data_IF_788944347290
#
_entry.id   IF_788944347290
#
_cell.length_a   1.000
_cell.length_b   1.000
_cell.length_c   1.000
_cell.angle_alpha   90.00
_cell.angle_beta   90.00
_cell.angle_gamma   90.00
#
_symmetry.space_group_name_H-M   'P 1'
#
loop_
_entity.id
_entity.type
_entity.pdbx_description
1 polymer ?
#
# COMPACT_ATOMS: atom_id res chain seq x y z
N UNK A 1 -1.77 -44.24 50.10
CA UNK A 1 -1.41 -44.28 48.68
C UNK A 1 -2.65 -44.02 47.77
N UNK A 2 -1.99 -42.68 47.15
CA UNK A 2 -2.51 -41.65 46.08
C UNK A 2 -3.29 -41.89 44.92
N UNK A 3 -4.46 -41.45 44.51
CA UNK A 3 -5.76 -41.73 43.91
C UNK A 3 -5.59 -40.11 42.73
N UNK A 4 -5.82 -40.62 41.63
CA UNK A 4 -6.80 -40.07 40.65
C UNK A 4 -7.43 -38.66 41.18
N UNK A 5 -7.19 -37.82 39.61
CA UNK A 5 -8.15 -37.09 38.98
C UNK A 5 -8.73 -35.55 39.91
N UNK A 6 -8.40 -34.58 38.76
CA UNK A 6 -9.43 -33.07 38.40
C UNK A 6 -10.12 -32.62 39.58
N UNK A 7 -10.03 -31.33 39.43
CA UNK A 7 -11.45 -30.28 39.37
C UNK A 7 -11.22 -29.35 39.99
N UNK A 8 -11.42 -28.20 39.48
CA UNK A 8 -12.10 -26.64 39.26
C UNK A 8 -12.26 -26.04 40.60
N UNK A 9 -11.83 -24.73 41.18
CA UNK A 9 -12.47 -23.40 41.56
C UNK A 9 -12.40 -23.78 43.40
N UNK A 10 -11.77 -22.51 43.49
CA UNK A 10 -11.86 -21.81 45.04
C UNK A 10 -11.14 -20.14 44.82
N UNK A 11 -12.15 -18.74 44.54
CA UNK A 11 -12.71 -18.65 45.63
C UNK A 11 -12.41 -17.76 46.98
N UNK A 12 -11.91 -17.20 47.46
CA UNK A 12 -12.55 -16.34 48.13
C UNK A 12 -12.53 -16.12 49.53
N UNK A 13 -12.07 -14.74 50.60
CA UNK A 13 -12.46 -14.26 51.38
C UNK A 13 -11.51 -14.81 52.61
N UNK A 14 -10.66 -13.73 52.94
CA UNK A 14 -10.95 -12.27 54.02
C UNK A 14 -10.67 -12.41 55.55
N UNK A 15 -9.69 -12.26 56.26
CA UNK A 15 -9.77 -11.15 57.12
C UNK A 15 -8.49 -10.19 57.32
N UNK A 16 -9.35 -9.28 58.03
CA UNK A 16 -8.52 -7.98 58.77
C UNK A 16 -7.80 -7.98 59.68
N UNK A 17 -6.96 -7.08 59.71
CA UNK A 17 -6.26 -6.03 60.95
C UNK A 17 -5.30 -6.18 62.38
N UNK A 18 -4.07 -5.69 62.38
CA UNK A 18 -3.69 -4.95 63.20
C UNK A 18 -3.23 -4.04 62.74
N UNK A 19 -3.46 -2.78 63.09
CA UNK A 19 -2.63 -1.30 63.15
C UNK A 19 -1.78 -1.48 64.38
N UNK A 20 -0.71 -0.78 63.69
CA UNK A 20 0.41 0.07 64.79
C UNK A 20 1.50 0.62 64.05
N UNK A 21 1.36 1.94 64.30
CA UNK A 21 2.23 3.18 64.08
C UNK A 21 3.55 3.46 64.21
N UNK A 22 4.27 3.71 63.49
CA UNK A 22 5.33 4.58 63.21
C UNK A 22 5.72 5.41 62.25
N UNK A 23 5.85 6.66 62.00
CA UNK A 23 6.38 7.19 60.85
C UNK A 23 7.37 7.24 60.68
N UNK A 24 8.25 7.00 59.69
CA UNK A 24 9.19 8.48 58.75
C UNK A 24 8.84 8.04 57.45
N UNK A 25 9.08 9.11 56.53
CA UNK A 25 9.48 9.45 55.10
C UNK A 25 9.33 8.28 54.52
N UNK A 26 8.49 8.19 53.20
CA UNK A 26 8.19 8.11 52.09
C UNK A 26 7.43 9.53 51.00
N UNK A 27 8.14 9.72 50.35
CA UNK A 27 7.70 10.71 49.39
C UNK A 27 6.12 10.39 48.67
N UNK A 28 5.15 11.27 48.66
CA UNK A 28 3.68 10.88 48.14
C UNK A 28 3.99 11.19 46.43
N UNK A 29 3.89 10.64 45.74
CA UNK A 29 3.63 10.72 44.45
C UNK A 29 2.40 11.09 44.01
N UNK A 30 1.77 12.54 44.09
CA UNK A 30 0.70 12.54 43.60
C UNK A 30 -0.20 12.03 42.61
N UNK A 31 -1.17 11.39 42.86
CA UNK A 31 -1.96 10.81 41.75
C UNK A 31 -2.83 11.90 41.09
N UNK A 32 -2.31 11.65 39.90
CA UNK A 32 -2.74 12.93 39.02
C UNK A 32 -4.01 12.23 38.18
N UNK A 33 -5.27 13.19 39.29
CA UNK A 33 -6.83 12.76 39.07
C UNK A 33 -7.14 13.20 37.25
N UNK A 34 -7.75 12.02 36.32
CA UNK A 34 -8.36 12.34 35.45
C UNK A 34 -9.12 13.55 35.74
N UNK A 35 -8.73 14.53 35.21
CA UNK A 35 -9.22 15.91 34.80
C UNK A 35 -9.82 15.51 32.90
N UNK A 36 -10.88 15.44 32.63
CA UNK A 36 -11.45 15.10 31.16
C UNK A 36 -11.37 17.10 31.37
N UNK A 37 -9.85 17.42 31.13
CA UNK A 37 -9.37 18.74 30.13
C UNK A 37 -9.91 18.96 28.35
N UNK A 38 -11.48 19.75 29.52
CA UNK A 38 -12.30 20.43 28.38
C UNK A 38 -11.34 21.76 28.43
N UNK A 39 -9.79 21.67 27.54
CA UNK A 39 -9.11 22.80 26.69
C UNK A 39 -10.31 23.41 26.27
N UNK A 40 -10.91 24.43 26.25
CA UNK A 40 -11.10 25.11 24.96
C UNK A 40 -9.79 25.71 24.27
N UNK A 41 -9.47 24.34 23.73
CA UNK A 41 -8.81 24.72 22.68
C UNK A 41 -8.82 26.21 21.42
N UNK A 42 -7.91 27.21 22.31
CA UNK A 42 -7.95 28.71 21.64
C UNK A 42 -7.39 27.61 19.90
N UNK A 43 -8.67 27.91 19.18
CA UNK A 43 -8.53 27.72 17.75
C UNK A 43 -7.67 28.31 17.09
N UNK A 44 -6.72 27.73 16.98
CA UNK A 44 -5.04 28.56 16.51
C UNK A 44 -5.82 28.84 14.78
N UNK A 45 -5.86 30.24 14.78
CA UNK A 45 -5.94 30.84 13.36
C UNK A 45 -4.95 31.14 12.75
N UNK A 46 -4.93 29.43 11.79
CA UNK A 46 -3.80 29.18 11.00
C UNK A 46 -3.56 29.79 9.76
N UNK A 47 -4.57 30.79 9.23
CA UNK A 47 -4.44 31.32 8.40
C UNK A 47 -3.97 32.55 8.72
N UNK A 48 -4.04 33.52 10.04
CA UNK A 48 -3.48 34.52 10.20
C UNK A 48 -2.09 34.00 10.75
N UNK A 49 -1.50 33.22 11.37
CA UNK A 49 -0.35 32.51 11.51
C UNK A 49 0.62 32.40 10.91
N UNK A 50 0.41 32.14 9.38
CA UNK A 50 0.43 31.43 8.33
C UNK A 50 0.83 32.56 7.21
N UNK A 51 0.01 33.84 7.23
CA UNK A 51 -0.54 34.72 6.06
C UNK A 51 0.76 35.28 5.79
N UNK A 52 1.81 35.60 5.69
CA UNK A 52 2.97 35.95 5.40
C UNK A 52 3.63 34.98 4.55
N UNK A 53 3.82 33.78 5.32
CA UNK A 53 4.37 32.30 4.32
C UNK A 53 3.50 32.39 3.08
N UNK A 54 1.81 31.79 3.76
CA UNK A 54 0.76 31.67 2.79
C UNK A 54 0.97 33.08 1.13
N UNK A 55 0.86 33.84 1.65
CA UNK A 55 1.41 35.51 0.59
C UNK A 55 2.85 35.24 -0.14
N UNK A 56 3.69 34.78 0.39
CA UNK A 56 4.98 34.49 0.01
C UNK A 56 5.03 33.39 -1.16
N UNK A 57 4.30 32.16 -0.41
CA UNK A 57 4.23 30.87 -1.11
C UNK A 57 3.49 31.48 -3.18
N UNK A 58 2.77 31.93 -2.85
CA UNK A 58 1.50 32.47 -4.02
C UNK A 58 2.53 33.68 -4.72
N UNK A 59 3.08 34.57 -4.15
CA UNK A 59 3.91 35.50 -5.10
C UNK A 59 5.28 34.88 -5.76
N UNK A 60 5.94 33.59 -5.19
CA UNK A 60 6.61 33.40 -5.83
C UNK A 60 6.54 32.34 -6.50
N UNK A 61 5.53 31.60 -6.88
CA UNK A 61 5.01 30.84 -7.98
C UNK A 61 4.79 31.95 -8.95
N UNK A 62 4.53 33.10 -8.99
CA UNK A 62 4.55 34.31 -9.76
C UNK A 62 5.46 34.33 -10.94
N UNK A 63 6.71 33.78 -10.24
CA UNK A 63 8.36 34.06 -10.90
C UNK A 63 8.72 32.93 -11.16
N UNK A 64 8.17 31.28 -11.14
CA UNK A 64 8.61 30.25 -11.62
C UNK A 64 7.38 29.96 -13.19
N UNK A 65 8.42 29.91 -14.36
CA UNK A 65 7.21 29.05 -15.44
C UNK A 65 6.73 28.03 -15.16
N UNK A 66 6.97 26.86 -14.20
CA UNK A 66 5.97 25.84 -14.62
C UNK A 66 5.25 25.76 -12.94
N UNK A 67 5.07 26.80 -11.99
CA UNK A 67 4.19 27.33 -11.62
C UNK A 67 3.60 26.06 -10.50
N UNK A 68 4.72 25.69 -9.85
CA UNK A 68 4.58 24.49 -8.65
C UNK A 68 5.53 24.76 -7.74
N UNK A 69 5.55 23.68 -6.56
CA UNK A 69 6.37 23.74 -5.60
C UNK A 69 7.61 23.34 -5.81
N UNK A 70 7.96 22.34 -7.40
CA UNK A 70 8.79 21.57 -7.39
C UNK A 70 9.96 22.37 -8.32
N UNK A 71 9.63 23.45 -8.64
CA UNK A 71 10.26 24.66 -9.38
C UNK A 71 10.92 25.89 -8.07
N UNK A 72 10.76 25.46 -6.91
CA UNK A 72 11.36 26.26 -5.53
C UNK A 72 12.61 25.73 -5.16
N UNK A 73 13.14 26.29 -4.81
CA UNK A 73 14.82 26.18 -4.24
C UNK A 73 14.50 24.94 -2.49
N UNK A 74 15.18 23.80 -2.72
CA UNK A 74 15.13 23.15 -1.73
C UNK A 74 14.45 24.02 -0.22
N UNK A 75 15.18 24.89 0.33
CA UNK A 75 14.75 25.34 1.52
C UNK A 75 13.51 26.35 1.58
N UNK A 76 12.92 26.79 0.14
CA UNK A 76 11.25 26.90 0.25
C UNK A 76 10.68 25.84 0.15
N UNK A 77 11.09 24.77 -0.44
CA UNK A 77 10.43 23.81 -0.27
C UNK A 77 9.80 23.18 0.77
N UNK A 78 10.80 22.82 1.53
CA UNK A 78 10.57 22.15 2.83
C UNK A 78 10.41 23.54 3.78
N UNK A 79 10.26 24.73 3.82
CA UNK A 79 9.68 25.48 4.38
C UNK A 79 8.18 25.14 4.35
N UNK A 80 7.79 25.48 2.98
CA UNK A 80 6.89 25.38 2.53
C UNK A 80 5.57 24.48 3.00
N UNK A 81 6.37 22.96 3.19
CA UNK A 81 5.80 21.34 3.20
C UNK A 81 5.27 21.36 4.52
N UNK A 82 6.72 21.81 5.53
CA UNK A 82 5.80 22.08 6.92
C UNK A 82 5.03 22.98 7.30
N UNK A 83 4.44 23.88 6.49
CA UNK A 83 3.24 24.43 6.51
C UNK A 83 2.03 24.02 5.83
N UNK A 84 2.25 23.31 4.92
CA UNK A 84 1.42 22.74 4.29
C UNK A 84 0.76 21.67 4.97
N UNK A 85 1.18 20.71 5.88
CA UNK A 85 1.13 19.38 6.19
C UNK A 85 -0.01 20.40 7.96
N UNK A 86 0.40 21.61 8.01
CA UNK A 86 -0.97 21.22 9.38
C UNK A 86 -1.91 22.35 8.89
N UNK A 87 -1.85 23.20 7.29
CA UNK A 87 -2.75 23.82 6.67
C UNK A 87 -4.13 22.69 6.17
N UNK A 88 -3.47 21.45 5.66
CA UNK A 88 -4.23 20.36 4.58
C UNK A 88 -5.17 19.59 6.16
N UNK A 89 -4.65 19.80 7.43
CA UNK A 89 -5.11 18.64 9.22
C UNK A 89 -5.97 19.72 8.96
N UNK A 90 -5.74 20.97 8.99
CA UNK A 90 -7.21 21.80 8.92
C UNK A 90 -8.24 21.88 8.36
N UNK A 91 -8.13 21.96 6.96
CA UNK A 91 -8.87 21.83 5.39
C UNK A 91 -9.60 20.89 5.46
N UNK A 92 -8.73 19.70 5.73
CA UNK A 92 -9.56 18.11 5.74
C UNK A 92 -10.64 17.88 6.58
N UNK A 93 -10.41 18.59 7.78
CA UNK A 93 -11.12 18.61 8.89
C UNK A 93 -12.31 19.47 8.92
N UNK A 94 -11.96 20.73 8.28
CA UNK A 94 -13.27 21.14 7.90
C UNK A 94 -14.20 20.23 7.40
N UNK A 95 -14.11 19.72 6.29
CA UNK A 95 -14.59 18.95 5.20
C UNK A 95 -15.16 17.83 6.01
N UNK A 96 -14.93 17.83 6.99
CA UNK A 96 -15.46 16.81 8.42
C UNK A 96 -14.62 14.74 8.35
N UNK A 97 -13.17 15.58 8.04
CA UNK A 97 -11.94 14.05 8.38
C UNK A 97 -12.46 14.27 10.23
N UNK A 98 -12.16 13.04 10.17
CA UNK A 98 -11.45 13.02 11.98
C UNK A 98 -10.14 11.89 11.87
N UNK A 99 -9.13 12.93 12.78
CA UNK A 99 -7.80 11.79 12.60
C UNK A 99 -8.41 10.72 13.90
N UNK A 100 -7.75 9.50 13.27
CA UNK A 100 -7.79 8.16 14.09
C UNK A 100 -6.79 8.38 15.65
N UNK A 101 -6.84 8.09 16.61
CA UNK A 101 -5.56 8.14 16.93
C UNK A 101 -3.83 7.45 16.53
N UNK A 102 -3.17 7.21 17.03
CA UNK A 102 -1.60 7.01 16.38
C UNK A 102 -1.72 4.93 16.49
N UNK A 103 -2.17 4.66 17.11
CA UNK A 103 -2.29 2.66 16.90
C UNK A 103 -3.18 2.78 15.87
N UNK A 104 -4.08 3.03 15.60
CA UNK A 104 -4.57 2.95 14.47
C UNK A 104 -4.78 3.22 13.31
N UNK A 105 -3.96 4.48 13.35
CA UNK A 105 -3.14 4.62 12.37
C UNK A 105 -1.92 4.13 11.57
N UNK A 106 -1.55 3.43 12.92
CA UNK A 106 -0.33 2.50 12.19
C UNK A 106 -0.76 1.46 12.12
N UNK A 107 -1.93 0.46 12.45
CA UNK A 107 -2.06 -0.62 12.20
C UNK A 107 -3.09 -0.70 10.75
N UNK A 108 -3.78 0.70 10.44
CA UNK A 108 -4.40 0.95 9.42
C UNK A 108 -3.06 0.87 8.20
N UNK A 109 -1.82 1.78 8.17
CA UNK A 109 -1.02 1.87 7.29
C UNK A 109 -0.18 0.39 6.87
N UNK A 110 0.23 0.07 8.05
CA UNK A 110 0.69 -1.42 8.01
C UNK A 110 -0.63 -2.54 7.28
N UNK A 111 -2.16 -2.47 7.66
CA UNK A 111 -2.96 -3.09 6.73
C UNK A 111 -2.88 -3.24 5.52
N UNK A 112 -3.28 -2.05 5.14
CA UNK A 112 -3.26 -1.75 3.34
C UNK A 112 -1.91 -1.22 2.53
N UNK A 113 -0.95 -0.58 3.56
CA UNK A 113 0.77 -0.78 2.64
C UNK A 113 1.50 -1.98 2.73
N UNK A 114 1.68 -2.49 3.93
CA UNK A 114 2.61 -3.55 4.39
C UNK A 114 3.74 -2.53 5.13
N UNK A 115 3.51 -1.30 5.02
CA UNK A 115 4.62 -0.37 6.17
C UNK A 115 4.38 -0.27 7.38
N UNK A 116 5.64 -0.27 8.37
CA UNK A 116 5.91 -0.56 9.83
C UNK A 116 6.33 1.07 9.92
N UNK A 117 5.35 2.07 10.23
CA UNK A 117 6.09 3.80 10.16
C UNK A 117 7.06 3.33 11.50
N UNK A 118 7.09 2.71 11.96
CA UNK A 118 8.21 2.81 13.29
C UNK A 118 9.77 2.51 12.84
N UNK A 119 9.96 1.97 11.51
CA UNK A 119 11.23 1.41 10.37
C UNK A 119 11.45 2.93 10.19
N UNK A 120 12.95 2.98 9.73
CA UNK A 120 13.43 4.30 9.14
C UNK A 120 12.70 4.70 7.48
N UNK A 121 12.61 5.84 7.12
CA UNK A 121 12.39 6.02 5.84
C UNK A 121 12.83 5.27 4.50
N UNK A 122 14.18 5.27 5.11
CA UNK A 122 14.89 3.88 3.84
C UNK A 122 14.31 2.41 3.62
N UNK A 123 13.12 2.32 4.68
CA UNK A 123 12.88 0.83 4.57
C UNK A 123 11.76 0.79 4.02
N UNK A 124 10.94 2.17 4.35
CA UNK A 124 9.56 2.67 3.71
C UNK A 124 9.47 2.83 2.47
N UNK A 125 10.63 3.09 1.75
CA UNK A 125 10.89 3.46 0.38
C UNK A 125 10.86 2.43 -0.18
N UNK A 126 11.12 1.56 -0.10
CA UNK A 126 11.14 0.15 -0.65
C UNK A 126 9.89 -0.17 -0.93
N UNK A 127 8.55 0.02 -0.31
CA UNK A 127 7.08 0.18 -0.43
C UNK A 127 6.84 1.77 -1.36
N UNK A 128 7.29 2.65 -1.74
CA UNK A 128 6.95 3.80 -2.49
C UNK A 128 7.00 4.58 -1.24
N UNK A 129 6.36 4.45 -0.28
CA UNK A 129 6.00 4.73 1.43
C UNK A 129 6.94 6.25 1.81
N UNK A 130 6.44 6.97 2.77
CA UNK A 130 7.60 7.76 3.55
C UNK A 130 6.52 8.31 4.69
N UNK A 131 7.33 8.25 5.87
CA UNK A 131 6.90 8.94 7.16
C UNK A 131 7.54 10.44 7.43
N UNK A 132 6.36 11.62 7.17
CA UNK A 132 6.78 12.41 7.23
C UNK A 132 7.35 13.25 8.72
N UNK A 133 8.86 13.86 8.63
CA UNK A 133 9.78 14.04 10.06
C UNK A 133 9.21 15.71 9.84
N UNK A 134 8.66 16.05 10.89
CA UNK A 134 9.16 17.39 11.26
C UNK A 134 9.93 17.94 12.03
N UNK A 135 10.55 19.17 11.75
CA UNK A 135 11.44 19.82 12.66
C UNK A 135 12.34 19.35 13.74
N UNK A 136 10.78 18.81 14.88
CA UNK A 136 11.44 18.48 15.80
C UNK A 136 11.77 16.70 16.03
N UNK A 137 12.00 16.38 14.70
CA UNK A 137 11.95 15.02 14.80
C UNK A 137 13.56 14.63 14.49
N UNK A 138 13.45 13.23 14.18
CA UNK A 138 15.04 12.88 14.08
C UNK A 138 15.81 13.83 12.76
N UNK A 139 16.50 14.23 13.92
CA UNK A 139 17.53 14.98 12.49
C UNK A 139 17.82 14.61 11.25
N UNK A 140 18.29 13.25 11.61
CA UNK A 140 18.72 12.25 10.66
C UNK A 140 17.71 12.21 9.38
N UNK A 141 16.61 11.81 9.89
CA UNK A 141 15.69 11.54 8.92
C UNK A 141 15.32 12.38 8.22
N UNK A 142 15.65 14.18 8.99
CA UNK A 142 14.86 15.24 8.71
C UNK A 142 15.81 15.67 7.74
N UNK A 143 17.01 15.50 7.53
CA UNK A 143 18.13 15.79 6.73
C UNK A 143 18.17 15.10 5.07
N UNK A 144 17.19 13.49 5.65
CA UNK A 144 17.51 12.90 4.62
C UNK A 144 16.18 13.16 3.50
N UNK A 145 15.03 13.48 4.33
CA UNK A 145 13.71 13.83 3.62
C UNK A 145 13.72 15.58 3.06
N UNK A 146 14.92 16.26 3.73
CA UNK A 146 14.79 17.33 3.13
C UNK A 146 15.98 17.55 1.83
N UNK A 147 17.14 16.81 1.56
CA UNK A 147 17.69 15.99 0.51
C UNK A 147 16.64 15.54 -0.77
N UNK A 148 15.56 14.51 0.25
CA UNK A 148 14.45 13.96 -1.17
C UNK A 148 13.78 15.30 -2.06
N UNK A 149 13.44 16.23 -1.12
CA UNK A 149 12.68 17.30 -1.45
C UNK A 149 13.43 17.88 -2.88
N UNK A 150 14.67 18.04 -2.52
CA UNK A 150 15.25 19.07 -3.93
C UNK A 150 16.29 18.00 -4.70
N UNK A 151 15.46 17.06 -5.00
CA UNK A 151 15.77 15.78 -6.14
C UNK A 151 15.69 16.57 -7.55
N UNK A 152 16.21 16.11 -8.91
CA UNK A 152 16.03 16.64 -9.95
C UNK A 152 15.20 15.38 -10.90
N UNK A 153 15.10 14.41 -10.43
CA UNK A 153 14.30 13.16 -10.89
C UNK A 153 12.87 12.46 -10.35
N UNK A 154 11.90 12.62 -10.77
CA UNK A 154 10.90 11.89 -10.50
C UNK A 154 10.82 10.53 -10.14
N UNK A 155 12.12 9.96 -11.38
CA UNK A 155 12.41 8.38 -11.75
C UNK A 155 13.45 7.99 -10.20
N UNK A 156 14.06 9.04 -9.63
CA UNK A 156 14.92 8.66 -8.09
C UNK A 156 13.79 7.91 -7.66
N UNK A 157 14.43 6.66 -6.54
CA UNK A 157 13.36 6.32 -5.33
C UNK A 157 12.91 6.75 -4.37
N UNK A 158 13.95 7.66 -3.97
CA UNK A 158 14.40 8.49 -3.09
C UNK A 158 13.56 10.28 -3.25
N UNK A 159 12.82 10.36 -4.03
CA UNK A 159 11.95 11.35 -4.80
C UNK A 159 11.12 11.78 -4.19
N UNK A 160 10.84 12.51 -3.31
CA UNK A 160 10.14 13.04 -1.95
C UNK A 160 8.56 13.42 -2.86
N UNK A 161 8.51 13.77 -4.28
CA UNK A 161 7.05 14.48 -4.58
C UNK A 161 5.94 13.75 -5.14
N UNK A 162 6.72 12.44 -5.20
CA UNK A 162 5.61 11.04 -5.67
C UNK A 162 5.68 9.90 -5.09
N UNK A 163 5.78 10.36 -3.93
CA UNK A 163 5.59 9.13 -2.45
C UNK A 163 4.22 9.46 -1.81
N UNK A 164 3.65 8.76 -1.63
CA UNK A 164 2.92 8.44 -0.52
C UNK A 164 3.04 8.65 0.71
N UNK A 165 2.93 9.53 1.53
CA UNK A 165 3.45 10.19 2.76
C UNK A 165 2.28 10.46 3.71
N UNK A 166 2.84 9.62 5.00
CA UNK A 166 1.78 9.69 6.23
C UNK A 166 2.46 10.78 6.90
N UNK A 167 1.60 11.65 7.68
CA UNK A 167 1.51 12.31 8.10
C UNK A 167 1.33 12.31 9.55
N UNK A 168 2.48 11.99 10.36
CA UNK A 168 2.07 11.48 11.95
C UNK A 168 1.89 13.32 12.95
N UNK A 169 0.96 12.46 13.83
CA UNK A 169 -0.11 13.49 14.64
C UNK A 169 -0.82 13.75 14.50
N UNK A 170 -1.01 14.30 12.72
CA UNK A 170 -2.31 14.71 12.27
C UNK A 170 -2.96 13.08 11.52
N UNK A 171 -2.31 12.45 11.46
CA UNK A 171 -3.16 11.35 11.12
C UNK A 171 -3.82 11.12 10.33
N UNK A 172 -2.94 11.24 8.75
CA UNK A 172 -3.96 11.45 7.82
C UNK A 172 -2.56 11.15 6.38
N UNK A 173 -2.96 10.56 5.56
CA UNK A 173 -1.92 10.47 4.15
C UNK A 173 -2.39 11.37 3.01
N UNK A 174 -1.14 11.59 2.32
CA UNK A 174 -1.04 12.52 0.94
C UNK A 174 0.35 12.17 0.11
N UNK A 175 -0.19 12.50 -0.72
CA UNK A 175 0.54 12.65 -2.26
C UNK A 175 1.15 14.23 -2.14
N UNK A 176 2.52 14.98 -2.48
CA UNK A 176 2.58 16.07 -3.09
C UNK A 176 2.10 17.13 -2.23
N UNK A 177 1.73 17.06 -0.53
CA UNK A 177 1.25 18.16 0.19
C UNK A 177 2.14 19.84 -0.05
N UNK A 178 1.34 20.83 -0.55
CA UNK A 178 1.79 21.96 -0.71
C UNK A 178 0.36 22.72 -0.24
N UNK A 179 0.77 24.16 0.13
CA UNK A 179 -0.29 25.03 0.47
C UNK A 179 -1.62 25.89 -0.07
N UNK A 180 -0.95 25.18 -1.99
CA UNK A 180 -2.41 25.82 -2.45
C UNK A 180 -3.28 24.30 -2.58
N UNK A 181 -2.98 23.35 -2.07
CA UNK A 181 -3.59 22.15 -1.60
C UNK A 181 -4.68 22.25 -0.25
N UNK A 182 -4.54 23.09 0.05
CA UNK A 182 -5.24 23.50 1.18
C UNK A 182 -5.85 24.89 1.61
N UNK A 183 -5.24 26.41 1.02
CA UNK A 183 -5.81 27.53 0.83
C UNK A 183 -5.92 28.02 -0.40
N UNK A 184 -6.76 29.11 -0.50
CA UNK A 184 -6.87 29.76 -1.53
C UNK A 184 -7.43 31.50 -1.01
N UNK A 185 -6.91 32.15 -2.00
CA UNK A 185 -7.23 33.31 -2.24
C UNK A 185 -8.40 33.83 -2.75
N UNK A 186 -9.53 34.76 -2.32
CA UNK A 186 -10.59 34.81 -2.87
C UNK A 186 -10.10 36.02 -4.26
N UNK A 187 -11.31 35.53 -5.62
CA UNK A 187 -10.63 36.58 -6.64
C UNK A 187 -9.58 36.28 -7.24
N UNK A 188 -8.26 35.17 -6.78
CA UNK A 188 -7.21 34.18 -7.62
C UNK A 188 -7.81 33.51 -8.18
N UNK A 189 -7.42 32.68 -9.72
CA UNK A 189 -7.69 31.94 -10.64
C UNK A 189 -7.22 30.79 -9.65
N UNK A 190 -7.73 29.47 -10.24
CA UNK A 190 -7.60 27.77 -9.61
C UNK A 190 -6.30 27.44 -10.84
N UNK A 191 -6.13 28.40 -11.86
CA UNK A 191 -5.35 28.14 -12.73
C UNK A 191 -4.12 29.01 -12.91
N UNK A 192 -3.36 29.27 -14.00
CA UNK A 192 -1.87 29.91 -14.22
C UNK A 192 -2.12 31.10 -13.32
N UNK A 193 -1.53 31.28 -12.40
CA UNK A 193 -1.28 32.40 -11.66
C UNK A 193 -0.15 33.18 -11.89
N UNK A 194 -0.40 34.52 -12.84
CA UNK A 194 0.35 35.74 -13.68
C UNK A 194 0.63 36.96 -12.71
N UNK A 195 1.58 37.12 -12.81
CA UNK A 195 2.08 38.88 -12.65
C UNK A 195 1.45 39.51 -12.57
N UNK A 196 -0.41 39.65 -12.87
CA UNK A 196 -1.24 40.76 -12.91
C UNK A 196 -1.85 40.29 -11.77
N UNK A 197 -1.73 38.75 -11.03
CA UNK A 197 -2.69 38.98 -10.28
C UNK A 197 -1.53 39.04 -8.11
N UNK A 198 -0.47 39.60 -8.79
CA UNK A 198 0.24 40.19 -7.27
C UNK A 198 -0.32 40.78 -6.28
N UNK A 199 -1.77 41.74 -7.20
CA UNK A 199 -2.52 42.82 -5.89
C UNK A 199 -3.51 41.84 -5.42
N UNK A 200 -4.45 41.00 -5.74
CA UNK A 200 -5.18 39.61 -5.42
C UNK A 200 -4.27 39.12 -4.21
N UNK A 201 -3.27 38.62 -4.77
CA UNK A 201 -2.45 37.44 -3.95
C UNK A 201 -2.05 38.53 -2.48
N UNK A 202 -1.66 40.08 -2.34
CA UNK A 202 -0.98 40.66 -1.27
C UNK A 202 -2.26 41.00 -0.42
N UNK A 203 -3.14 41.53 -1.21
CA UNK A 203 -4.69 41.93 -0.46
C UNK A 203 -6.41 41.14 -0.24
N UNK A 204 -5.94 39.95 -1.17
CA UNK A 204 -6.90 39.16 -1.12
C UNK A 204 -7.05 38.53 0.24
N UNK A 205 -8.69 37.86 1.00
CA UNK A 205 -8.54 37.01 1.92
C UNK A 205 -8.82 35.63 1.70
N UNK A 206 -7.63 35.23 2.80
CA UNK A 206 -7.12 33.72 2.49
C UNK A 206 -8.26 32.63 3.24
N UNK A 207 -8.44 31.63 2.40
CA UNK A 207 -9.50 31.06 3.40
C UNK A 207 -9.05 29.73 2.97
N UNK A 208 -9.82 28.31 3.62
CA UNK A 208 -9.56 27.06 3.52
C UNK A 208 -10.19 26.45 2.31
N UNK A 209 -9.80 25.62 1.61
CA UNK A 209 -10.23 25.44 0.48
C UNK A 209 -9.73 23.57 0.42
N UNK A 210 -10.67 22.96 0.69
CA UNK A 210 -9.56 21.45 0.43
C UNK A 210 -10.87 21.04 -0.41
N UNK A 211 -11.00 21.08 -1.64
CA UNK A 211 -11.93 20.68 -2.35
C UNK A 211 -11.74 19.37 -3.31
N UNK A 212 -10.58 18.79 -2.95
CA UNK A 212 -9.78 17.45 -3.28
C UNK A 212 -10.62 16.34 -2.67
N UNK A 213 -11.64 15.70 -3.10
CA UNK A 213 -12.17 14.37 -2.84
C UNK A 213 -11.57 13.22 -3.01
N UNK A 214 -10.18 13.20 -3.53
CA UNK A 214 -10.07 12.00 -3.38
C UNK A 214 -9.10 11.92 -2.48
N UNK A 215 -8.18 12.64 -1.96
CA UNK A 215 -7.37 12.58 -0.49
C UNK A 215 -8.25 12.23 0.60
N UNK A 216 -9.74 13.18 0.90
CA UNK A 216 -10.29 13.36 1.19
C UNK A 216 -11.16 11.51 1.62
N UNK A 217 -11.06 10.70 0.67
CA UNK A 217 -11.59 9.66 0.17
C UNK A 217 -10.94 8.60 0.90
N UNK A 218 -9.24 8.44 0.23
CA UNK A 218 -8.69 7.58 0.35
C UNK A 218 -8.27 7.65 2.14
N UNK A 219 -8.16 9.19 2.73
CA UNK A 219 -7.94 9.10 3.80
C UNK A 219 -9.53 8.34 4.61
N UNK A 220 -10.76 8.47 4.46
CA UNK A 220 -11.75 7.69 5.37
C UNK A 220 -11.90 6.30 4.51
N UNK A 221 -11.00 5.72 3.50
CA UNK A 221 -11.06 4.35 3.14
C UNK A 221 -9.97 3.87 4.37
N UNK A 222 -8.79 3.96 4.08
CA UNK A 222 -8.03 3.70 4.94
C UNK A 222 -7.79 3.74 6.14
N UNK A 223 -8.04 4.97 7.19
CA UNK A 223 -8.02 4.80 8.63
C UNK A 223 -9.49 4.03 9.30
N UNK A 224 -10.62 4.31 8.06
CA UNK A 224 -12.16 3.96 8.54
C UNK A 224 -12.94 2.91 7.61
N UNK A 225 -11.81 2.04 6.90
CA UNK A 225 -12.76 1.05 6.19
C UNK A 225 -13.92 1.49 5.54
N UNK A 226 -14.15 3.04 5.22
CA UNK A 226 -15.32 3.68 5.15
C UNK A 226 -15.98 3.35 3.79
N UNK A 227 -16.97 2.44 3.53
CA UNK A 227 -17.91 1.91 2.56
C UNK A 227 -18.07 2.92 1.30
N UNK A 228 -18.71 4.13 1.81
CA UNK A 228 -19.32 5.44 1.14
C UNK A 228 -18.04 5.66 0.68
N UNK A 229 -16.77 5.76 1.12
CA UNK A 229 -15.43 5.77 0.10
C UNK A 229 -15.09 5.03 -0.79
N UNK A 230 -14.98 3.79 -0.38
CA UNK A 230 -15.05 2.77 -1.58
C UNK A 230 -15.41 2.74 -2.36
N UNK A 231 -16.51 3.05 -2.27
CA UNK A 231 -17.65 3.25 -3.41
C UNK A 231 -17.68 4.47 -4.30
N UNK A 232 -17.06 5.35 -3.58
CA UNK A 232 -16.93 6.76 -4.36
C UNK A 232 -15.21 6.45 -4.93
N UNK A 233 -14.57 6.14 -4.73
CA UNK A 233 -12.81 5.46 -4.99
C UNK A 233 -13.51 4.56 -5.89
N UNK A 234 -14.19 3.58 -6.04
CA UNK A 234 -14.29 3.25 -7.58
C UNK A 234 -14.89 3.65 -8.63
N UNK A 235 -15.65 4.18 -8.60
CA UNK A 235 -16.15 5.51 -9.38
C UNK A 235 -15.18 6.82 -10.16
N UNK A 236 -14.47 7.44 -9.37
CA UNK A 236 -13.59 8.47 -9.29
C UNK A 236 -11.96 8.77 -9.64
N UNK A 237 -11.79 7.04 -8.54
CA UNK A 237 -10.52 7.14 -8.04
C UNK A 237 -9.95 5.60 -8.09
N UNK A 238 -10.06 4.99 -9.21
CA UNK A 238 -10.18 3.43 -9.10
C UNK A 238 -8.60 2.97 -9.35
N UNK A 239 -8.26 3.94 -9.78
CA UNK A 239 -6.26 3.77 -9.75
C UNK A 239 -5.61 3.40 -8.51
N UNK A 240 -6.02 4.18 -7.27
CA UNK A 240 -5.79 4.29 -5.72
C UNK A 240 -6.03 2.58 -5.55
N UNK A 241 -7.27 2.28 -5.87
CA UNK A 241 -7.15 0.87 -5.23
C UNK A 241 -7.09 -0.35 -6.17
N UNK A 242 -7.13 -0.19 -7.05
CA UNK A 242 -5.95 -1.18 -8.19
C UNK A 242 -4.45 -0.99 -7.23
N UNK A 243 -3.75 0.04 -6.96
CA UNK A 243 -2.60 0.39 -6.72
C UNK A 243 -2.13 -0.44 -4.94
N UNK A 244 -3.05 -0.29 -4.26
CA UNK A 244 -3.22 -1.17 -2.88
C UNK A 244 -2.42 -2.54 -3.44
N UNK A 245 -3.63 -3.18 -4.13
CA UNK A 245 -2.97 -4.74 -4.47
C UNK A 245 -2.13 -4.64 -5.23
N UNK A 246 -1.40 -3.88 -6.38
CA UNK A 246 -0.28 -4.03 -7.65
C UNK A 246 1.12 -3.57 -6.43
N UNK A 247 1.16 -2.35 -6.14
CA UNK A 247 2.00 -1.90 -5.50
C UNK A 247 2.41 -2.03 -3.99
N UNK A 248 1.05 -2.48 -3.05
CA UNK A 248 1.43 -2.52 -2.03
C UNK A 248 1.31 -4.43 -1.60
N UNK A 249 0.65 -4.87 -2.15
CA UNK A 249 -0.22 -5.89 -2.02
C UNK A 249 -1.42 -6.69 -1.12
N UNK A 250 -2.07 -5.27 -1.13
CA UNK A 250 -3.41 -5.48 -0.26
C UNK A 250 -4.50 -6.53 -1.42
N UNK A 251 -4.35 -7.78 -1.15
CA UNK A 251 -5.45 -8.64 -1.76
C UNK A 251 -6.84 -9.67 -0.59
N UNK A 252 -6.60 -8.68 0.50
CA UNK A 252 -7.47 -9.01 1.47
C UNK A 252 -8.95 -8.56 1.23
N UNK A 253 -9.49 -7.82 0.32
CA UNK A 253 -10.66 -7.25 0.13
C UNK A 253 -11.24 -7.29 -1.57
N UNK A 254 -12.25 -8.59 -1.13
CA UNK A 254 -12.69 -9.45 -2.42
C UNK A 254 -13.21 -7.75 -3.60
N UNK A 255 -13.71 -6.88 -2.75
CA UNK A 255 -14.34 -6.02 -3.92
C UNK A 255 -13.37 -5.32 -4.41
N UNK A 256 -12.07 -5.21 -4.47
CA UNK A 256 -10.84 -4.56 -4.64
C UNK A 256 -9.92 -5.72 -5.49
N UNK A 257 -10.01 -6.60 -4.83
CA UNK A 257 -9.70 -8.17 -5.90
C UNK A 257 -10.66 -8.08 -7.14
N UNK A 258 -11.97 -7.94 -7.47
CA UNK A 258 -13.09 -7.82 -8.34
C UNK A 258 -12.57 -6.62 -9.39
N UNK A 259 -12.52 -5.73 -8.88
CA UNK A 259 -11.98 -4.54 -9.32
C UNK A 259 -10.90 -4.76 -10.44
N UNK A 260 -9.52 -5.05 -9.23
CA UNK A 260 -8.35 -5.67 -10.05
C UNK A 260 -8.54 -6.66 -11.59
N UNK A 261 -9.60 -7.85 -11.09
CA UNK A 261 -9.76 -8.92 -12.05
C UNK A 261 -10.20 -8.36 -13.20
N UNK A 262 -11.13 -7.31 -13.10
CA UNK A 262 -12.09 -6.72 -14.70
C UNK A 262 -10.79 -5.53 -15.05
N UNK A 263 -9.98 -4.70 -14.33
CA UNK A 263 -8.83 -4.07 -14.88
C UNK A 263 -8.05 -5.17 -15.72
N UNK A 264 -7.44 -6.15 -15.11
CA UNK A 264 -6.67 -7.69 -15.87
C UNK A 264 -7.46 -7.87 -17.35
N UNK A 265 -8.57 -8.12 -17.15
CA UNK A 265 -9.11 -9.21 -18.33
C UNK A 265 -9.62 -7.47 -19.33
N UNK A 266 -9.79 -6.72 -19.06
CA UNK A 266 -9.81 -5.06 -19.71
C UNK A 266 -8.54 -5.10 -20.38
N UNK A 267 -7.74 -4.88 -19.98
CA UNK A 267 -6.08 -4.45 -20.81
C UNK A 267 -5.62 -5.91 -21.31
N UNK A 268 -5.89 -7.02 -20.72
CA UNK A 268 -5.55 -8.62 -21.57
C UNK A 268 -5.90 -8.51 -23.16
N UNK A 269 -7.01 -8.13 -22.85
CA UNK A 269 -7.82 -8.14 -24.12
C UNK A 269 -7.31 -7.02 -25.27
N UNK A 270 -7.02 -6.24 -24.63
CA UNK A 270 -5.69 -5.19 -25.91
C UNK A 270 -4.44 -4.94 -26.11
N UNK A 271 -3.95 -5.96 -27.42
CA UNK A 271 -3.08 -6.37 -27.67
C UNK A 271 -1.86 -6.26 -27.22
N UNK A 272 -1.68 -7.66 -26.82
CA UNK A 272 -0.34 -8.02 -26.05
C UNK A 272 0.55 -7.55 -25.28
N UNK A 273 -0.21 -7.40 -24.29
CA UNK A 273 0.06 -6.78 -22.78
C UNK A 273 0.86 -7.28 -21.81
N UNK A 274 1.90 -7.77 -21.80
CA UNK A 274 2.70 -8.68 -20.48
C UNK A 274 2.45 -7.76 -19.57
N UNK A 275 2.63 -6.27 -19.83
CA UNK A 275 2.72 -5.13 -18.30
C UNK A 275 1.42 -5.35 -17.06
N UNK A 276 0.35 -6.02 -17.45
CA UNK A 276 -0.86 -6.58 -16.76
C UNK A 276 -0.06 -7.06 -15.82
N UNK A 277 0.37 -8.02 -16.07
CA UNK A 277 1.12 -8.88 -15.25
C UNK A 277 1.96 -8.52 -14.28
N UNK A 278 2.42 -7.35 -14.34
CA UNK A 278 3.51 -6.39 -13.47
C UNK A 278 2.68 -6.22 -11.98
N UNK A 279 3.19 -6.91 -10.73
CA UNK A 279 3.15 -7.19 -9.81
C UNK A 279 2.04 -7.41 -9.30
N UNK A 280 0.90 -7.38 -10.05
CA UNK A 280 -0.29 -8.43 -9.98
C UNK A 280 -0.81 -9.56 -9.27
N UNK A 281 -0.38 -10.56 -10.17
CA UNK A 281 -0.27 -12.01 -9.06
C UNK A 281 1.04 -12.11 -8.45
N UNK A 282 1.89 -11.36 -9.06
CA UNK A 282 3.12 -11.54 -8.07
C UNK A 282 3.63 -10.60 -8.29
N UNK A 283 4.64 -10.24 -7.36
CA UNK A 283 5.42 -8.79 -6.94
C UNK A 283 7.03 -9.66 -6.71
N UNK A 284 7.87 -8.81 -6.83
CA UNK A 284 8.98 -9.13 -6.06
C UNK A 284 9.24 -7.54 -5.13
N UNK A 285 9.66 -8.07 -4.22
CA UNK A 285 9.79 -6.95 -2.83
C UNK A 285 11.08 -6.52 -2.68
N UNK A 286 11.49 -5.14 -3.13
CA UNK A 286 13.03 -4.70 -3.31
C UNK A 286 13.63 -4.08 -1.85
N UNK A 287 13.21 -5.43 -1.21
CA UNK A 287 13.78 -5.37 0.46
C UNK A 287 15.52 -5.91 0.59
N UNK A 288 15.98 -5.77 1.68
CA UNK A 288 17.54 -5.85 1.89
C UNK A 288 17.16 -7.65 1.17
N UNK A 289 16.29 -8.35 1.92
CA UNK A 289 16.21 -9.72 1.14
C UNK A 289 14.92 -9.40 0.60
N UNK A 290 15.04 -9.74 -0.80
CA UNK A 290 14.35 -9.74 -1.94
C UNK A 290 13.21 -10.87 -1.85
N UNK A 291 12.28 -10.78 -2.35
CA UNK A 291 10.96 -11.73 -1.76
C UNK A 291 9.93 -11.48 -2.58
N UNK A 292 10.20 -12.98 -3.81
CA UNK A 292 8.94 -12.76 -4.20
C UNK A 292 8.01 -13.04 -3.16
N UNK A 293 6.51 -12.25 -3.42
CA UNK A 293 5.14 -12.65 -2.54
C UNK A 293 4.13 -12.18 -3.68
N UNK A 294 3.18 -14.05 -3.40
CA UNK A 294 2.20 -14.17 -4.38
C UNK A 294 0.95 -13.80 -3.97
N UNK A 295 0.04 -13.40 -5.12
CA UNK A 295 -1.20 -12.43 -4.60
C UNK A 295 -2.31 -13.76 -4.43
N UNK A 296 -1.90 -14.61 -3.03
CA UNK A 296 -2.77 -15.61 -2.62
C UNK A 296 -4.39 -15.05 -2.54
N UNK A 297 -4.70 -14.26 -1.92
CA UNK A 297 -5.64 -13.31 -2.16
C UNK A 297 -6.42 -13.27 -2.87
N UNK A 298 -6.29 -12.84 -4.30
CA UNK A 298 -6.58 -12.50 -5.52
C UNK A 298 -6.60 -13.64 -6.69
N UNK A 299 -5.99 -14.69 -6.61
CA UNK A 299 -5.72 -15.87 -7.00
C UNK A 299 -7.10 -16.90 -5.92
N UNK A 300 -7.06 -16.45 -4.87
CA UNK A 300 -8.39 -17.37 -4.50
C UNK A 300 -9.65 -16.66 -4.72
N UNK A 301 -9.79 -15.59 -4.86
CA UNK A 301 -10.86 -14.41 -5.29
C UNK A 301 -10.82 -15.11 -6.98
N UNK A 302 -10.03 -15.29 -7.81
CA UNK A 302 -10.15 -16.01 -9.16
C UNK A 302 -10.98 -17.74 -8.89
N UNK A 303 -10.02 -18.08 -8.28
CA UNK A 303 -11.10 -19.66 -7.61
C UNK A 303 -12.33 -19.16 -7.22
N UNK A 304 -12.99 -18.29 -6.94
CA UNK A 304 -14.82 -18.06 -6.54
C UNK A 304 -15.61 -17.68 -8.07
N UNK A 305 -14.81 -17.38 -8.88
CA UNK A 305 -15.43 -17.32 -10.37
C UNK A 305 -16.67 -18.16 -10.61
N UNK A 306 -17.63 -17.83 -10.97
CA UNK A 306 -18.91 -19.14 -11.58
C UNK A 306 -18.05 -19.47 -12.93
N UNK A 307 -18.63 -20.60 -13.23
CA UNK A 307 -18.24 -21.67 -14.01
C UNK A 307 -18.79 -20.59 -15.58
N UNK A 308 -18.46 -20.03 -16.48
CA UNK A 308 -18.98 -19.14 -17.41
C UNK A 308 -17.89 -19.05 -18.69
N UNK A 309 -18.85 -18.75 -20.29
CA UNK A 309 -17.81 -18.73 -20.80
C UNK A 309 -16.71 -17.73 -20.83
N UNK A 310 -17.27 -15.94 -20.53
CA UNK A 310 -16.57 -15.17 -20.01
C UNK A 310 -15.33 -15.38 -19.14
N UNK A 311 -15.66 -16.12 -18.29
CA UNK A 311 -14.67 -16.60 -17.34
C UNK A 311 -13.31 -17.45 -17.70
N UNK A 312 -13.40 -18.29 -18.82
CA UNK A 312 -12.89 -18.68 -19.45
C UNK A 312 -11.73 -18.08 -19.76
N UNK A 313 -11.30 -17.25 -20.01
CA UNK A 313 -10.51 -16.06 -20.42
C UNK A 313 -9.16 -16.40 -19.38
N UNK A 314 -9.26 -16.23 -18.18
CA UNK A 314 -8.59 -16.73 -16.68
C UNK A 314 -7.50 -17.98 -17.28
N UNK A 315 -7.94 -19.13 -17.97
CA UNK A 315 -7.34 -20.03 -18.21
C UNK A 315 -6.41 -19.54 -19.12
N UNK A 316 -6.85 -19.06 -20.54
CA UNK A 316 -5.65 -18.26 -21.44
C UNK A 316 -4.69 -17.59 -20.72
N UNK A 317 -5.55 -16.47 -20.24
CA UNK A 317 -4.44 -16.00 -19.02
C UNK A 317 -3.37 -16.72 -18.21
N UNK A 318 -3.85 -17.28 -17.18
CA UNK A 318 -3.30 -18.34 -16.66
C UNK A 318 -1.68 -19.12 -17.45
N UNK A 319 -2.70 -19.79 -18.62
CA UNK A 319 -1.34 -20.64 -19.36
C UNK A 319 -0.21 -19.29 -20.03
N UNK A 320 -0.73 -17.88 -20.12
CA UNK A 320 0.09 -17.24 -21.29
C UNK A 320 0.86 -17.14 -20.18
N UNK A 321 0.70 -16.01 -19.31
CA UNK A 321 1.98 -16.11 -17.96
C UNK A 321 2.56 -17.13 -17.40
N UNK A 322 2.08 -18.17 -17.08
CA UNK A 322 2.72 -19.43 -17.20
C UNK A 322 3.91 -19.74 -17.75
N UNK A 323 3.74 -19.50 -19.48
CA UNK A 323 4.79 -20.10 -20.72
C UNK A 323 6.03 -18.42 -20.61
N UNK A 324 5.31 -17.43 -19.97
CA UNK A 324 6.21 -16.34 -20.03
C UNK A 324 7.14 -16.40 -19.18
N UNK A 325 6.90 -17.17 -18.02
CA UNK A 325 7.88 -17.48 -16.83
C UNK A 325 8.55 -18.51 -16.95
N UNK A 326 8.24 -19.26 -17.73
CA UNK A 326 8.88 -21.06 -17.99
C UNK A 326 9.36 -20.66 -19.35
N UNK A 327 9.36 -20.25 -20.35
CA UNK A 327 9.68 -20.73 -21.94
C UNK A 327 10.35 -19.68 -22.47
N UNK A 328 9.81 -18.35 -22.19
CA UNK A 328 10.59 -17.27 -23.01
C UNK A 328 11.89 -17.06 -22.52
N UNK A 329 12.88 -16.89 -23.71
CA UNK A 329 14.12 -16.84 -23.69
C UNK A 329 14.63 -15.55 -22.72
N UNK A 330 15.56 -15.63 -22.11
CA UNK A 330 16.48 -14.65 -21.03
C UNK A 330 16.11 -13.07 -22.03
N UNK A 331 16.85 -13.50 -23.22
CA UNK A 331 17.11 -11.67 -23.83
C UNK A 331 15.80 -11.33 -24.32
N UNK A 332 14.67 -12.49 -23.99
CA UNK A 332 12.99 -11.70 -24.65
C UNK A 332 12.31 -11.68 -23.76
N UNK A 333 12.55 -11.99 -22.20
CA UNK A 333 12.12 -11.49 -21.11
C UNK A 333 11.34 -10.27 -21.18
N UNK A 334 10.21 -9.52 -20.89
CA UNK A 334 9.71 -8.51 -20.82
C UNK A 334 10.70 -7.68 -19.90
N UNK A 335 10.78 -6.16 -19.38
CA UNK A 335 11.64 -5.47 -18.81
C UNK A 335 11.06 -6.08 -17.16
N UNK A 336 9.89 -5.87 -16.96
CA UNK A 336 9.31 -5.81 -15.25
C UNK A 336 9.93 -7.42 -15.11
N UNK A 337 10.10 -8.85 -16.12
CA UNK A 337 10.50 -9.85 -16.29
C UNK A 337 11.77 -9.94 -15.49
N UNK A 338 12.79 -9.10 -16.04
CA UNK A 338 14.21 -9.26 -15.86
C UNK A 338 14.40 -9.33 -14.39
N UNK A 339 13.69 -8.95 -13.25
CA UNK A 339 13.93 -8.48 -11.38
C UNK A 339 13.93 -9.94 -10.98
N UNK A 340 13.29 -10.79 -11.93
CA UNK A 340 12.89 -12.36 -11.80
C UNK A 340 14.32 -13.28 -11.91
N UNK A 341 14.66 -13.98 -10.71
CA UNK A 341 15.45 -14.58 -11.22
C UNK A 341 14.76 -16.07 -11.72
N UNK A 342 15.10 -16.99 -12.64
CA UNK A 342 15.20 -18.23 -12.96
C UNK A 342 13.66 -18.94 -11.94
N UNK A 343 14.70 -19.31 -10.45
CA UNK A 343 14.23 -20.00 -9.67
C UNK A 343 12.53 -19.27 -8.80
N UNK A 344 12.99 -18.01 -8.69
CA UNK A 344 11.80 -17.22 -8.60
C UNK A 344 10.31 -16.91 -9.57
N UNK A 345 11.25 -17.38 -10.71
CA UNK A 345 10.05 -17.35 -11.91
C UNK A 345 8.96 -19.01 -11.73
N UNK A 346 9.95 -20.16 -11.44
CA UNK A 346 9.58 -21.41 -11.54
C UNK A 346 8.40 -21.65 -10.16
N UNK A 347 8.90 -20.38 -9.16
CA UNK A 347 7.82 -20.49 -7.71
C UNK A 347 6.54 -19.88 -8.19
N UNK A 348 6.49 -18.75 -9.21
CA UNK A 348 5.34 -18.38 -9.55
C UNK A 348 4.43 -19.44 -10.19
N UNK A 349 5.35 -19.24 -11.21
CA UNK A 349 4.59 -20.65 -12.11
C UNK A 349 4.20 -21.68 -11.46
N UNK A 350 4.67 -22.58 -10.59
CA UNK A 350 4.09 -23.54 -9.89
C UNK A 350 2.93 -23.25 -9.17
N UNK A 351 2.92 -22.10 -8.66
CA UNK A 351 1.03 -21.66 -7.76
C UNK A 351 0.58 -21.38 -8.84
N UNK A 352 0.85 -20.61 -10.29
CA UNK A 352 0.00 -20.45 -11.41
C UNK A 352 -0.84 -21.93 -11.95
N UNK A 353 0.35 -22.62 -11.77
CA UNK A 353 -0.19 -24.44 -12.52
C UNK A 353 -1.28 -24.94 -11.83
N UNK A 354 -0.81 -24.15 -10.29
CA UNK A 354 -1.58 -25.18 -9.12
C UNK A 354 -3.63 -24.75 -9.05
N UNK A 355 -3.68 -23.22 -9.38
CA UNK A 355 -4.74 -22.53 -9.58
C UNK A 355 -5.18 -22.56 -10.28
N UNK A 356 -4.54 -23.02 -11.99
CA UNK A 356 -4.65 -22.78 -12.97
C UNK A 356 -5.66 -24.16 -13.16
N UNK A 357 -5.21 -25.07 -12.63
CA UNK A 357 -5.85 -27.04 -12.70
C UNK A 357 -7.14 -26.67 -11.33
N UNK A 358 -7.10 -26.06 -10.73
CA UNK A 358 -8.20 -26.06 -10.03
C UNK A 358 -9.63 -25.09 -10.23
N UNK A 359 -9.13 -24.20 -11.17
CA UNK A 359 -9.83 -23.52 -12.22
C UNK A 359 -10.70 -24.21 -13.17
N UNK A 360 -10.12 -24.61 -13.76
CA UNK A 360 -10.22 -25.46 -15.02
C UNK A 360 -11.22 -26.56 -14.80
N UNK A 361 -11.22 -27.45 -13.40
CA UNK A 361 -12.21 -28.46 -13.41
C UNK A 361 -13.10 -27.84 -12.97
N UNK A 362 -13.70 -26.60 -12.56
CA UNK A 362 -15.08 -26.13 -12.76
C UNK A 362 -15.88 -26.64 -14.00
N UNK A 363 -14.62 -26.63 -14.92
CA UNK A 363 -15.48 -27.01 -16.31
C UNK A 363 -15.46 -28.09 -16.76
N UNK A 364 -15.55 -29.20 -16.03
CA UNK A 364 -14.92 -30.68 -16.15
C UNK A 364 -13.59 -30.79 -17.22
N UNK A 365 -12.53 -29.93 -17.29
CA UNK A 365 -11.38 -29.76 -17.77
C UNK A 365 -10.23 -30.06 -16.85
N UNK A 366 -9.16 -30.61 -17.25
CA UNK A 366 -7.86 -30.44 -16.58
C UNK A 366 -7.06 -29.98 -17.29
N UNK A 367 -7.17 -28.80 -17.05
CA UNK A 367 -5.55 -27.86 -18.24
C UNK A 367 -4.45 -28.08 -17.11
N UNK A 368 -3.54 -29.15 -18.08
CA UNK A 368 -2.30 -29.38 -17.10
C UNK A 368 -1.20 -29.85 -18.08
N UNK A 369 -1.80 -29.66 -19.52
CA UNK A 369 -0.37 -29.73 -20.44
C UNK A 369 0.86 -29.04 -20.08
N UNK A 370 0.70 -27.69 -19.90
CA UNK A 370 1.70 -27.20 -19.96
C UNK A 370 2.51 -27.41 -18.53
N UNK A 371 1.99 -27.67 -17.45
CA UNK A 371 2.49 -28.51 -16.48
C UNK A 371 3.19 -30.04 -16.41
N UNK A 372 2.50 -30.59 -17.31
CA UNK A 372 3.14 -32.20 -17.83
C UNK A 372 3.98 -31.59 -18.79
N UNK A 373 4.22 -30.60 -19.67
CA UNK A 373 5.17 -30.74 -20.57
C UNK A 373 6.52 -30.61 -19.69
N UNK A 374 6.63 -29.23 -18.96
CA UNK A 374 7.73 -28.76 -17.76
C UNK A 374 8.14 -29.85 -16.70
N UNK A 375 6.96 -30.83 -16.16
CA UNK A 375 7.85 -31.66 -15.33
C UNK A 375 8.48 -32.68 -16.14
N UNK A 376 8.45 -32.71 -17.32
CA UNK A 376 8.60 -34.11 -18.28
C UNK A 376 10.06 -33.24 -18.80
N UNK A 377 10.25 -32.22 -19.87
CA UNK A 377 11.05 -31.75 -20.20
C UNK A 377 12.45 -31.14 -19.00
N UNK A 378 11.82 -30.08 -18.47
CA UNK A 378 12.47 -29.32 -17.91
C UNK A 378 12.39 -29.44 -15.94
N UNK A 379 13.78 -30.89 -15.65
CA UNK A 379 14.57 -31.05 -14.56
C UNK A 379 14.75 -30.15 -13.78
N UNK A 380 14.86 -28.76 -14.49
CA UNK A 380 15.25 -27.66 -13.26
C UNK A 380 13.99 -27.30 -12.43
N UNK A 381 13.18 -27.40 -13.49
CA UNK A 381 11.81 -26.82 -12.91
C UNK A 381 10.73 -27.65 -11.59
N UNK A 382 11.02 -29.28 -12.78
CA UNK A 382 10.73 -30.01 -11.49
C UNK A 382 11.08 -30.53 -10.18
N UNK A 383 12.82 -30.31 -10.17
CA UNK A 383 13.87 -30.55 -9.09
C UNK A 383 13.41 -29.44 -7.86
N UNK A 384 13.39 -27.99 -8.50
CA UNK A 384 13.32 -26.95 -8.04
C UNK A 384 12.17 -26.93 -6.53
N UNK A 385 10.80 -27.35 -7.97
CA UNK A 385 9.31 -27.78 -6.81
C UNK A 385 9.74 -28.99 -5.49
N UNK A 386 9.97 -30.06 -6.09
CA UNK A 386 10.93 -30.92 -5.33
C UNK A 386 11.40 -30.75 -4.03
N UNK A 387 12.24 -30.09 -4.63
CA UNK A 387 12.74 -28.95 -3.22
C UNK A 387 12.53 -28.21 -2.23
N UNK A 388 11.35 -27.74 -2.66
CA UNK A 388 10.22 -26.79 -1.88
C UNK A 388 9.48 -27.43 -1.29
N UNK A 389 9.26 -28.44 -1.69
CA UNK A 389 8.31 -29.62 -0.82
C UNK A 389 6.79 -28.94 -1.77
N UNK A 390 6.66 -28.73 -3.08
CA UNK A 390 5.28 -28.51 -3.68
C UNK A 390 4.82 -27.32 -3.05
N UNK A 391 5.68 -26.90 -2.49
CA UNK A 391 5.21 -24.83 -1.49
C UNK A 391 4.59 -25.75 -0.31
N UNK A 392 4.23 -26.70 -0.23
CA UNK A 392 3.14 -27.36 0.79
C UNK A 392 1.99 -26.31 0.34
N UNK A 393 1.29 -26.85 -1.12
CA UNK A 393 0.15 -26.87 -1.83
C UNK A 393 -0.55 -27.85 -1.37
N UNK A 394 -1.79 -28.14 -0.50
CA UNK A 394 -2.28 -29.47 -0.61
C UNK A 394 -3.05 -29.88 -1.44
N UNK A 395 -2.31 -31.23 -2.00
CA UNK A 395 -2.84 -31.93 -3.13
C UNK A 395 -1.71 -31.61 -4.48
N UNK A 396 -0.71 -31.16 -4.44
CA UNK A 396 0.19 -30.95 -5.39
C UNK A 396 0.87 -31.32 -5.85
N UNK A 397 1.67 -31.87 -4.64
CA UNK A 397 2.54 -33.19 -5.28
C UNK A 397 1.73 -34.37 -5.53
N UNK A 398 0.95 -34.85 -5.32
CA UNK A 398 -0.04 -35.90 -5.98
C UNK A 398 -0.64 -35.48 -7.18
N UNK A 399 -0.54 -34.05 -7.66
CA UNK A 399 -1.50 -34.02 -9.21
C UNK A 399 -0.03 -34.09 -9.97
N UNK A 400 1.17 -33.17 -9.59
CA UNK A 400 2.70 -32.98 -10.37
C UNK A 400 2.94 -34.82 -10.47
N UNK A 401 2.71 -35.99 -9.33
CA UNK A 401 3.14 -37.12 -10.12
C UNK A 401 2.28 -37.66 -10.71
N UNK A 402 0.64 -37.42 -11.03
CA UNK A 402 0.17 -38.04 -12.01
C UNK A 402 0.22 -37.45 -13.08
N UNK A 403 0.04 -36.10 -13.17
CA UNK A 403 0.44 -35.26 -14.54
C UNK A 403 1.67 -35.90 -15.52
N UNK A 404 2.49 -36.10 -14.50
CA UNK A 404 3.85 -36.05 -15.15
C UNK A 404 4.21 -37.66 -15.58
N UNK A 405 3.29 -38.67 -15.26
CA UNK A 405 3.12 -39.85 -15.29
C UNK A 405 2.33 -40.05 -16.44
N UNK A 406 0.99 -39.26 -16.53
CA UNK A 406 -0.08 -39.26 -17.74
C UNK A 406 1.07 -38.54 -19.43
N UNK A 407 1.77 -37.83 -18.91
CA UNK A 407 2.62 -37.26 -19.95
C UNK A 407 3.50 -37.94 -20.35
N UNK A 408 4.46 -38.74 -19.56
CA UNK A 408 5.15 -39.82 -19.96
C UNK A 408 4.89 -40.67 -20.60
N UNK A 409 3.51 -41.47 -20.54
CA UNK A 409 2.40 -42.89 -21.37
C UNK A 409 2.62 -41.36 -22.99
N UNK A 410 2.02 -40.41 -22.85
CA UNK A 410 1.95 -39.71 -23.70
C UNK A 410 2.71 -39.42 -25.05
N UNK A 411 3.96 -38.98 -24.46
CA UNK A 411 5.09 -38.77 -24.93
C UNK A 411 5.36 -40.08 -25.70
N UNK A 412 5.53 -41.47 -25.07
CA UNK A 412 5.78 -42.63 -25.75
C UNK A 412 5.04 -43.23 -26.60
N UNK A 413 4.36 -42.80 -26.46
CA UNK A 413 2.87 -43.36 -27.75
C UNK A 413 2.95 -42.53 -29.16
N UNK A 414 3.85 -41.22 -28.58
CA UNK A 414 3.80 -40.67 -29.89
C UNK A 414 5.29 -40.93 -30.98
N UNK A 415 6.22 -41.34 -29.81
CA UNK A 415 7.28 -41.94 -30.51
C UNK A 415 7.28 -43.77 -31.17
N UNK A 416 6.01 -44.37 -30.85
CA UNK A 416 5.44 -46.01 -31.80
C UNK A 416 4.65 -45.23 -32.65
#
# INVERSE_FOLDING_TARGET
>A
MKKMKQSKYLLLTLLLMVLGSSCDNHRKVPQQENTADTVVAVKKDLLSQYDKQIRAYYLDLTKVSDGGILSFPQKAQVEYTDIAVELIDEAIRRKGYKPVDNVRAREAILKYFGVDVNQSNDVQLTRGFRTYIFKNGSATERAKQEKSMGGDSFGEQEYFWNRLVYVPNYNYIITSPTIDSAVKIEGLPDDAIGKNHRKVIKRGKLYFNFNDSIFFNENNFIFYDSKDALEWLKKNEAGFLIDLLREYGYDKNEEINKLVMANMLKEYTDVNAPWILDNTLASKRKAKHAKVEIRKGLLKSILKLPATEENMEWIRLFNDYIDYLLNIEEQKLPMWMTEYTKEERYKVAAYLCYYLYKFSKKYDREDTSLLGHELYYNDSFRNYIDSRHYFSLPGFEALCDKVYEEYDVAVKNKAN
#
